data_IF_550454821969
#
_entry.id   IF_550454821969
#
_cell.length_a   1.000
_cell.length_b   1.000
_cell.length_c   1.000
_cell.angle_alpha   90.00
_cell.angle_beta   90.00
_cell.angle_gamma   90.00
#
_symmetry.space_group_name_H-M   'P 1'
#
loop_
_entity.id
_entity.type
_entity.pdbx_description
1 polymer ?
#
# COMPACT_ATOMS: atom_id res chain seq x y z
N UNK A 1 -4.83 -13.05 22.94
CA UNK A 1 -5.28 -12.68 24.79
C UNK A 1 -4.27 -11.34 24.73
N UNK A 2 -3.37 -11.11 24.07
CA UNK A 2 -2.07 -10.52 24.59
C UNK A 2 -2.28 -8.83 23.44
N UNK A 3 -2.65 -9.41 22.46
CA UNK A 3 -2.50 -8.30 21.24
C UNK A 3 -3.74 -7.24 21.75
N UNK A 4 -4.81 -7.33 22.19
CA UNK A 4 -5.53 -6.87 22.08
C UNK A 4 -5.88 -5.74 23.15
N UNK A 5 -5.00 -6.19 24.46
CA UNK A 5 -4.92 -6.02 25.27
C UNK A 5 -3.62 -4.65 25.29
N UNK A 6 -2.86 -5.06 24.47
CA UNK A 6 -1.36 -4.11 23.59
C UNK A 6 -2.44 -2.57 23.55
N UNK A 7 -3.05 -3.12 22.07
CA UNK A 7 -4.09 -2.07 21.33
C UNK A 7 -4.62 -1.38 22.11
N UNK A 8 -5.14 -1.70 23.46
CA UNK A 8 -6.29 -0.74 24.31
C UNK A 8 -5.52 -0.12 25.00
N UNK A 9 -4.35 -0.51 25.71
CA UNK A 9 -3.38 -0.23 26.39
C UNK A 9 -2.61 1.30 25.34
N UNK A 10 -2.56 1.46 24.16
CA UNK A 10 -1.51 2.05 23.59
C UNK A 10 -2.54 3.15 22.59
N UNK A 11 -3.88 3.17 22.72
CA UNK A 11 -4.60 3.88 22.06
C UNK A 11 -4.46 3.42 20.86
N UNK A 12 -4.69 1.88 20.22
CA UNK A 12 -4.55 1.93 18.92
C UNK A 12 -5.73 1.56 18.89
N UNK A 13 -6.93 1.90 17.49
CA UNK A 13 -8.06 1.17 16.99
C UNK A 13 -7.68 0.16 16.11
N UNK A 14 -7.95 -1.11 17.45
CA UNK A 14 -8.10 -2.65 16.59
C UNK A 14 -9.60 -2.83 15.40
N UNK A 15 -9.06 -3.27 14.34
CA UNK A 15 -10.44 -3.68 13.19
C UNK A 15 -10.68 -4.85 13.06
N UNK A 16 -11.17 -5.52 13.67
CA UNK A 16 -11.04 -6.69 13.48
C UNK A 16 -11.96 -7.38 11.85
N UNK A 17 -11.68 -7.18 10.95
CA UNK A 17 -12.07 -7.88 9.45
C UNK A 17 -12.23 -9.10 9.52
N UNK A 18 -13.24 -9.75 9.73
CA UNK A 18 -13.58 -11.38 9.34
C UNK A 18 -12.88 -12.03 7.91
N UNK A 19 -12.23 -12.64 8.28
CA UNK A 19 -11.87 -13.24 6.90
C UNK A 19 -12.90 -13.97 5.92
N UNK A 20 -12.71 -13.35 4.52
CA UNK A 20 -13.58 -13.94 3.69
C UNK A 20 -13.42 -15.56 3.66
N UNK A 21 -14.83 -16.01 4.03
CA UNK A 21 -14.87 -18.21 3.89
C UNK A 21 -14.80 -18.13 2.32
N UNK A 22 -13.41 -19.57 2.40
CA UNK A 22 -13.10 -19.78 1.13
C UNK A 22 -11.73 -20.04 1.23
N UNK A 23 -11.29 -21.06 0.95
CA UNK A 23 -10.38 -21.68 1.01
C UNK A 23 -9.64 -21.15 -0.60
N UNK A 24 -8.30 -20.03 -0.61
CA UNK A 24 -7.82 -19.93 -2.06
C UNK A 24 -8.20 -18.59 -2.53
N UNK A 25 -7.64 -18.22 -3.18
CA UNK A 25 -7.77 -16.13 -4.09
C UNK A 25 -8.91 -16.37 -4.79
N UNK A 26 -9.37 -15.41 -3.41
CA UNK A 26 -10.67 -14.31 -3.93
C UNK A 26 -10.24 -13.75 -4.36
N UNK A 27 -10.93 -12.89 -5.68
CA UNK A 27 -11.00 -11.68 -6.50
C UNK A 27 -11.57 -10.91 -5.44
N UNK A 28 -10.69 -10.14 -4.85
CA UNK A 28 -11.54 -8.85 -4.38
C UNK A 28 -11.63 -7.53 -5.31
N UNK A 29 -12.40 -6.80 -5.84
CA UNK A 29 -12.44 -6.17 -6.64
C UNK A 29 -11.66 -4.99 -6.13
N UNK A 30 -10.89 -4.02 -7.13
CA UNK A 30 -10.14 -2.93 -6.87
C UNK A 30 -8.50 -3.25 -5.97
N UNK A 31 -8.36 -4.99 -5.34
CA UNK A 31 -7.48 -5.23 -4.99
C UNK A 31 -6.09 -4.71 -5.55
N UNK A 32 -6.05 -5.06 -6.81
CA UNK A 32 -4.94 -5.01 -8.13
C UNK A 32 -4.23 -3.44 -7.84
N UNK A 33 -5.09 -2.52 -7.59
CA UNK A 33 -4.52 -0.94 -6.80
C UNK A 33 -3.71 -1.15 -6.22
N UNK A 34 -3.95 -1.36 -5.23
CA UNK A 34 -2.86 -1.21 -3.65
C UNK A 34 -1.58 -2.10 -4.44
N UNK A 35 -1.81 -3.28 -4.64
CA UNK A 35 -0.94 -4.43 -5.46
C UNK A 35 -0.18 -3.81 -6.47
N UNK A 36 -0.59 -3.06 -7.43
CA UNK A 36 0.33 -2.24 -8.14
C UNK A 36 1.06 -0.88 -7.81
N UNK A 37 0.41 -0.22 -6.84
CA UNK A 37 1.28 0.44 -5.88
C UNK A 37 2.46 0.25 -5.49
N UNK A 38 2.23 -0.43 -5.03
CA UNK A 38 3.48 -1.79 -4.37
C UNK A 38 4.28 -2.45 -5.39
N UNK A 39 4.00 -2.56 -6.68
CA UNK A 39 4.93 -3.28 -7.54
C UNK A 39 5.50 -1.84 -8.65
N UNK A 40 4.99 -0.59 -7.84
CA UNK A 40 5.63 0.57 -8.25
C UNK A 40 6.48 1.21 -7.34
N UNK A 41 6.73 1.02 -6.32
CA UNK A 41 7.70 0.76 -5.14
C UNK A 41 8.39 0.03 -5.12
N UNK A 42 8.33 -1.18 -5.44
CA UNK A 42 9.50 -2.25 -5.46
C UNK A 42 10.53 -1.57 -6.64
N UNK A 43 10.72 -0.82 -7.87
CA UNK A 43 11.77 -0.18 -8.31
C UNK A 43 12.16 1.02 -7.50
N UNK A 44 12.19 0.96 -6.28
CA UNK A 44 12.48 1.98 -5.63
C UNK A 44 13.82 1.15 -4.78
N UNK A 45 15.06 1.18 -4.72
CA UNK A 45 15.66 0.23 -4.35
C UNK A 45 15.56 0.63 -2.80
N UNK A 46 15.78 1.60 -2.08
CA UNK A 46 15.84 2.04 -0.91
C UNK A 46 14.25 1.80 -0.30
N UNK A 47 13.32 1.66 -0.82
CA UNK A 47 12.21 1.19 -0.25
C UNK A 47 12.34 -0.89 -0.32
N UNK A 48 12.98 -1.75 -1.05
CA UNK A 48 13.58 -2.82 -1.47
C UNK A 48 13.54 -3.76 0.25
N UNK A 49 14.00 -2.75 1.45
CA UNK A 49 14.69 -3.09 2.65
C UNK A 49 14.42 -1.61 3.76
N UNK A 50 14.24 -2.29 4.78
CA UNK A 50 13.94 -0.69 5.93
C UNK A 50 15.37 -0.46 6.19
N UNK A 51 15.76 0.32 5.75
CA UNK A 51 17.36 0.95 5.61
C UNK A 51 17.17 1.87 6.38
N UNK A 52 16.35 2.55 6.80
CA UNK A 52 16.38 3.21 8.06
C UNK A 52 16.00 3.21 9.42
N UNK A 53 16.94 3.54 10.34
CA UNK A 53 16.65 3.13 11.60
C UNK A 53 15.45 3.93 12.23
N UNK A 54 15.17 5.09 11.47
CA UNK A 54 13.78 5.96 12.44
C UNK A 54 12.78 5.57 11.48
N UNK A 55 11.45 5.95 12.16
CA UNK A 55 10.23 5.40 11.49
C UNK A 55 9.79 6.67 10.94
N UNK A 56 9.97 7.81 11.36
CA UNK A 56 9.53 8.75 10.27
C UNK A 56 10.52 9.27 9.14
N UNK A 57 11.72 9.04 8.96
CA UNK A 57 12.72 8.81 7.97
C UNK A 57 11.92 7.78 7.09
N UNK A 58 12.14 6.18 7.79
CA UNK A 58 11.11 5.52 6.89
C UNK A 58 9.53 6.22 6.01
N UNK A 59 8.96 6.79 6.98
CA UNK A 59 7.36 7.04 6.27
C UNK A 59 7.47 8.27 5.46
N UNK A 60 9.03 9.24 5.43
CA UNK A 60 9.50 10.05 4.39
C UNK A 60 9.74 9.60 3.23
N UNK A 61 10.71 8.98 2.95
CA UNK A 61 11.15 7.98 2.19
C UNK A 61 9.65 6.95 0.89
N UNK A 62 8.85 7.00 1.99
CA UNK A 62 7.56 6.19 1.47
C UNK A 62 6.68 7.74 0.40
N UNK A 63 6.56 8.40 1.17
CA UNK A 63 6.07 9.74 0.57
C UNK A 63 6.65 10.47 -0.44
N UNK A 64 7.75 10.44 -0.50
CA UNK A 64 8.72 10.84 -1.44
C UNK A 64 8.66 10.42 -2.49
N UNK A 65 8.74 8.61 -2.33
CA UNK A 65 8.71 7.54 -3.51
C UNK A 65 7.10 7.74 -3.89
N UNK A 66 6.33 7.92 -3.70
CA UNK A 66 4.74 8.23 -4.26
C UNK A 66 4.92 10.26 -4.74
N UNK A 67 5.82 10.82 -4.62
CA UNK A 67 5.40 12.01 -5.19
C UNK A 67 6.06 12.10 -6.39
N UNK A 68 7.28 11.65 -6.50
CA UNK A 68 8.33 11.20 -7.97
C UNK A 68 7.08 10.56 -8.94
N UNK A 69 6.17 9.59 -8.59
CA UNK A 69 5.90 8.54 -9.01
C UNK A 69 4.30 9.27 -9.66
N UNK A 70 3.99 10.66 -8.94
CA UNK A 70 2.99 11.31 -9.73
C UNK A 70 3.68 12.60 -10.61
N UNK A 71 5.01 12.97 -10.28
CA UNK A 71 5.47 14.22 -10.92
C UNK A 71 5.64 13.37 -12.28
N UNK A 72 6.20 12.11 -12.48
CA UNK A 72 6.47 11.17 -13.91
C UNK A 72 5.43 11.04 -14.93
N UNK A 73 3.96 11.30 -13.91
CA UNK A 73 2.32 10.94 -14.59
C UNK A 73 2.22 11.90 -15.38
N UNK A 74 2.55 13.23 -14.34
CA UNK A 74 2.47 14.57 -14.60
C UNK A 74 3.11 15.28 -16.05
N UNK A 75 4.87 14.49 -16.01
CA UNK A 75 5.42 14.93 -16.90
C UNK A 75 4.82 14.13 -18.64
N UNK A 76 4.22 13.19 -18.08
CA UNK A 76 3.99 12.10 -19.31
C UNK A 76 2.58 11.80 -19.36
N UNK A 77 1.48 12.51 -19.67
CA UNK A 77 0.19 12.69 -19.70
C UNK A 77 -0.56 11.27 -20.80
N UNK A 78 0.24 11.21 -21.59
CA UNK A 78 -0.24 9.87 -22.98
C UNK A 78 -0.08 8.37 -22.25
N UNK A 79 -0.74 8.17 -21.25
CA UNK A 79 -1.67 6.51 -20.90
C UNK A 79 -2.58 6.90 -21.60
N UNK A 80 -3.22 6.30 -22.49
CA UNK A 80 -4.42 6.02 -23.18
C UNK A 80 -5.19 5.16 -21.62
N UNK A 81 -6.27 6.13 -21.23
CA UNK A 81 -7.16 5.09 -20.05
C UNK A 81 -8.31 3.89 -20.80
N UNK A 82 -7.25 2.85 -20.51
CA UNK A 82 -7.94 1.76 -20.47
C UNK A 82 -9.57 2.20 -20.28
N UNK A 83 -10.94 1.78 -21.35
CA UNK A 83 -12.22 1.81 -20.56
C UNK A 83 -12.50 0.97 -19.37
N UNK A 84 -13.01 1.79 -18.39
CA UNK A 84 -13.24 1.08 -17.27
C UNK A 84 -13.95 -0.57 -17.25
N UNK A 85 -13.48 -1.38 -17.42
CA UNK A 85 -14.42 -3.10 -16.94
C UNK A 85 -15.34 -2.88 -15.89
N UNK A 86 -16.73 -2.75 -16.50
CA UNK A 86 -17.44 -2.45 -15.32
C UNK A 86 -17.21 -4.07 -14.99
N UNK A 87 -17.27 -4.25 -13.84
CA UNK A 87 -17.25 -5.15 -12.78
C UNK A 87 -18.70 -5.48 -11.88
#
# INVERSE_FOLDING_TARGET
>A
MPVILACFLLGLTLIIVRRIAGGGFILVPRRWVVERSFGWFGRWRRLSKDYEERTDVAEAMGTVAAIRIMIRRLAHPKRKRLPSADF
#
